data_IF_028459518528
#
_entry.id   IF_028459518528
#
_cell.length_a   1.000
_cell.length_b   1.000
_cell.length_c   1.000
_cell.angle_alpha   90.00
_cell.angle_beta   90.00
_cell.angle_gamma   90.00
#
_symmetry.space_group_name_H-M   'P 1'
#
loop_
_entity.id
_entity.type
_entity.pdbx_description
1 polymer ?
#
# COMPACT_ATOMS: atom_id res chain seq x y z
N UNK A 1 -9.66 -9.41 16.62
CA UNK A 1 -7.96 -8.94 16.30
C UNK A 1 -8.66 -7.27 15.81
N UNK A 2 -7.72 -6.40 15.31
CA UNK A 2 -8.43 -5.22 14.52
C UNK A 2 -8.76 -5.93 13.02
N UNK A 3 -8.33 -6.86 12.40
CA UNK A 3 -8.90 -7.03 11.48
C UNK A 3 -10.31 -8.03 11.58
N UNK A 4 -10.45 -8.61 12.90
CA UNK A 4 -12.04 -9.15 12.92
C UNK A 4 -13.30 -7.64 13.16
N UNK A 5 -12.48 -6.99 13.84
CA UNK A 5 -12.93 -5.71 14.27
C UNK A 5 -13.43 -4.98 13.05
N UNK A 6 -12.56 -4.44 12.00
CA UNK A 6 -12.54 -4.12 10.67
C UNK A 6 -13.54 -4.19 9.84
N UNK A 7 -13.78 -6.20 9.87
CA UNK A 7 -14.47 -6.89 9.25
C UNK A 7 -15.87 -6.82 9.28
N UNK A 8 -15.95 -6.95 10.84
CA UNK A 8 -17.30 -6.79 11.72
C UNK A 8 -18.06 -5.11 11.32
N UNK A 9 -17.47 -4.00 11.15
CA UNK A 9 -17.76 -2.57 10.84
C UNK A 9 -18.09 -2.09 9.45
N UNK A 10 -17.56 -3.30 8.54
CA UNK A 10 -17.54 -2.35 7.42
C UNK A 10 -18.30 -3.48 6.66
N UNK A 11 -18.23 -4.66 6.76
CA UNK A 11 -18.98 -5.83 6.19
C UNK A 11 -17.97 -6.51 5.08
N UNK A 12 -16.66 -5.99 5.00
CA UNK A 12 -16.33 -6.33 4.08
C UNK A 12 -14.69 -7.43 4.02
N UNK A 13 -14.14 -8.19 3.51
CA UNK A 13 -13.21 -8.96 3.34
C UNK A 13 -11.88 -8.30 3.98
N UNK A 14 -11.06 -8.59 5.04
CA UNK A 14 -10.01 -7.76 5.70
C UNK A 14 -8.69 -8.91 5.43
N UNK A 15 -7.79 -8.97 4.67
CA UNK A 15 -6.35 -9.78 4.40
C UNK A 15 -5.10 -8.66 5.45
N UNK A 16 -4.67 -10.07 5.96
CA UNK A 16 -3.06 -9.20 6.25
C UNK A 16 -2.41 -9.67 5.56
N UNK A 17 -1.96 -8.77 5.17
CA UNK A 17 -0.34 -9.08 4.40
C UNK A 17 0.42 -10.03 4.78
N UNK A 18 1.29 -11.36 4.18
CA UNK A 18 2.25 -11.85 4.99
C UNK A 18 3.75 -11.31 5.39
N UNK A 19 4.04 -9.86 4.82
CA UNK A 19 4.82 -9.44 5.41
C UNK A 19 4.42 -8.20 5.69
N UNK A 20 3.66 -7.35 6.90
CA UNK A 20 3.03 -6.37 6.94
C UNK A 20 4.19 -5.22 7.68
N UNK A 21 5.35 -6.03 7.93
CA UNK A 21 6.35 -4.90 8.49
C UNK A 21 7.18 -4.60 7.73
N UNK A 22 7.34 -5.19 6.41
CA UNK A 22 8.24 -5.04 5.50
C UNK A 22 7.86 -4.53 4.17
N UNK A 23 6.51 -4.73 4.06
CA UNK A 23 5.70 -4.15 3.16
C UNK A 23 6.29 -2.49 2.08
N UNK A 24 6.21 -2.12 3.14
CA UNK A 24 6.70 -0.34 2.46
C UNK A 24 8.07 -0.38 2.23
N UNK A 25 8.85 -0.81 3.18
CA UNK A 25 10.50 -0.85 2.60
C UNK A 25 10.48 -1.29 1.26
N UNK A 26 10.06 -2.71 1.15
CA UNK A 26 9.66 -3.26 -0.25
C UNK A 26 9.13 -2.54 -1.34
N UNK A 27 7.93 -2.24 -1.01
CA UNK A 27 7.38 -1.44 -1.99
C UNK A 27 7.90 0.10 -2.46
N UNK A 28 8.37 0.50 -1.89
CA UNK A 28 9.58 1.70 -1.51
C UNK A 28 10.71 0.95 -2.87
N UNK A 29 11.35 0.07 -2.47
CA UNK A 29 12.80 -0.50 -3.53
C UNK A 29 11.81 -0.83 -4.93
N UNK A 30 11.47 -1.49 -5.03
CA UNK A 30 10.40 -1.85 -5.98
C UNK A 30 10.22 -0.66 -6.96
N UNK A 31 9.67 0.32 -6.18
CA UNK A 31 9.27 2.39 -7.06
C UNK A 31 10.40 2.59 -7.64
N UNK A 32 11.69 2.05 -6.87
CA UNK A 32 12.68 2.97 -7.48
C UNK A 32 13.65 1.86 -8.09
N UNK A 33 13.00 0.89 -8.71
CA UNK A 33 13.69 -0.35 -9.84
C UNK A 33 12.75 -0.09 -11.08
N UNK A 34 11.77 0.56 -10.89
CA UNK A 34 11.00 0.38 -11.79
C UNK A 34 10.32 2.00 -11.88
N UNK A 35 11.10 2.94 -11.81
CA UNK A 35 10.95 4.40 -11.80
C UNK A 35 9.64 5.23 -12.93
N UNK A 36 10.74 4.52 -14.53
CA UNK A 36 10.19 4.41 -15.16
C UNK A 36 8.84 4.51 -15.59
N UNK A 37 8.61 3.43 -15.14
CA UNK A 37 6.98 3.27 -15.33
C UNK A 37 5.98 3.96 -14.27
N UNK A 38 6.57 3.54 -12.87
CA UNK A 38 5.73 4.77 -11.64
C UNK A 38 5.94 6.08 -11.81
N UNK A 39 6.25 6.85 -12.79
CA UNK A 39 7.04 8.43 -12.57
C UNK A 39 5.64 8.94 -12.60
N UNK A 40 4.22 8.59 -13.16
CA UNK A 40 3.05 9.47 -13.61
C UNK A 40 2.12 9.27 -11.78
N UNK A 41 2.79 8.13 -11.05
CA UNK A 41 1.99 8.38 -10.07
C UNK A 41 3.08 8.79 -8.54
N UNK A 42 4.10 8.41 -9.03
CA UNK A 42 5.38 8.88 -8.35
C UNK A 42 5.85 10.89 -8.27
N UNK A 43 5.44 11.06 -9.12
CA UNK A 43 5.52 12.81 -8.91
C UNK A 43 4.40 12.92 -9.33
N UNK A 44 3.62 13.74 -7.87
CA UNK A 44 2.43 14.61 -7.48
C UNK A 44 2.34 15.89 -7.96
N UNK A 45 1.55 15.71 -9.07
CA UNK A 45 1.17 17.26 -9.29
C UNK A 45 0.36 17.69 -8.24
N UNK A 46 1.14 19.48 -7.64
CA UNK A 46 0.74 20.18 -6.71
C UNK A 46 -0.66 20.14 -6.59
N UNK A 47 -1.43 19.63 -5.91
CA UNK A 47 -2.35 19.75 -5.85
C UNK A 47 -2.68 21.55 -5.49
N UNK A 48 -3.73 22.15 -6.33
CA UNK A 48 -3.93 23.64 -6.76
C UNK A 48 -5.78 23.56 -5.37
#
# INVERSE_FOLDING_TARGET
GLDERLRHETGMPVHISERPLQAVAEGSGKCVEEFEALEKVLISEPRR
#
